data_IF_816665913267
#
_entry.id   IF_816665913267
#
_cell.length_a   1.000
_cell.length_b   1.000
_cell.length_c   1.000
_cell.angle_alpha   90.00
_cell.angle_beta   90.00
_cell.angle_gamma   90.00
#
_symmetry.space_group_name_H-M   'P 1'
#
loop_
_entity.id
_entity.type
_entity.pdbx_description
1 polymer ?
#
# COMPACT_ATOMS: atom_id res chain seq x y z
N UNK A 1 -41.22 32.31 -3.87
CA UNK A 1 -41.92 31.67 -5.55
C UNK A 1 -41.74 32.69 -6.52
N UNK A 2 -42.14 31.89 -7.54
CA UNK A 2 -41.94 30.84 -8.17
C UNK A 2 -40.65 29.99 -8.81
N UNK A 3 -40.37 28.70 -8.69
CA UNK A 3 -40.95 27.22 -9.11
C UNK A 3 -40.45 27.22 -10.49
N UNK A 4 -40.36 25.87 -10.53
CA UNK A 4 -40.10 24.73 -11.76
C UNK A 4 -38.98 25.15 -13.01
N UNK A 5 -38.50 23.98 -12.79
CA UNK A 5 -37.68 23.64 -14.09
C UNK A 5 -36.55 22.32 -13.60
N UNK A 6 -37.22 21.56 -12.72
CA UNK A 6 -36.47 20.21 -12.74
C UNK A 6 -37.13 19.63 -13.51
N UNK A 7 -36.53 18.15 -14.20
CA UNK A 7 -36.73 17.14 -14.87
C UNK A 7 -37.19 16.81 -16.00
N UNK A 8 -36.34 17.20 -17.05
CA UNK A 8 -36.70 15.96 -18.24
C UNK A 8 -35.31 15.10 -18.87
N UNK A 9 -34.01 15.23 -18.33
CA UNK A 9 -33.04 14.14 -18.90
C UNK A 9 -32.76 13.43 -17.69
N UNK A 10 -33.16 13.51 -16.29
CA UNK A 10 -32.91 12.20 -15.66
C UNK A 10 -33.96 11.00 -15.48
N UNK A 11 -35.46 11.63 -15.81
CA UNK A 11 -36.04 10.69 -15.24
C UNK A 11 -36.51 9.87 -16.96
N UNK A 12 -35.24 10.00 -18.13
CA UNK A 12 -35.55 8.89 -19.43
C UNK A 12 -34.51 7.88 -18.78
N UNK A 13 -33.52 7.99 -18.31
CA UNK A 13 -32.49 7.00 -17.67
C UNK A 13 -32.76 6.00 -16.99
N UNK A 14 -33.76 6.25 -15.65
CA UNK A 14 -33.85 5.75 -14.72
C UNK A 14 -35.08 4.78 -15.08
N UNK A 15 -35.52 5.10 -15.96
CA UNK A 15 -36.96 4.54 -16.38
C UNK A 15 -36.64 3.25 -17.39
N UNK A 16 -35.28 2.83 -18.35
CA UNK A 16 -34.90 1.73 -18.83
C UNK A 16 -33.96 0.89 -18.36
N UNK A 17 -33.27 1.37 -16.81
CA UNK A 17 -33.06 0.60 -16.14
C UNK A 17 -33.30 -0.47 -15.34
N UNK A 18 -35.21 -0.21 -15.43
CA UNK A 18 -35.99 -1.15 -14.43
C UNK A 18 -36.85 -1.53 -14.93
N UNK A 19 -36.69 -1.74 -16.29
CA UNK A 19 -38.10 -2.36 -17.39
C UNK A 19 -37.71 -4.00 -18.06
N UNK A 20 -36.32 -4.81 -17.46
CA UNK A 20 -36.07 -5.68 -18.18
C UNK A 20 -34.89 -6.11 -17.24
N UNK A 21 -35.76 -7.27 -15.97
CA UNK A 21 -34.54 -8.25 -15.37
C UNK A 21 -34.34 -8.67 -16.05
N UNK A 22 -33.43 -9.07 -17.05
CA UNK A 22 -32.18 -10.42 -17.21
C UNK A 22 -30.55 -9.68 -17.07
N UNK A 23 -30.44 -10.91 -16.73
CA UNK A 23 -28.67 -10.85 -16.21
C UNK A 23 -27.44 -9.93 -16.61
N UNK A 24 -27.17 -9.90 -15.84
CA UNK A 24 -25.64 -9.09 -16.23
C UNK A 24 -24.23 -9.78 -16.45
N UNK A 25 -24.58 -10.11 -18.04
CA UNK A 25 -23.30 -10.59 -18.26
C UNK A 25 -23.09 -10.20 -19.61
N UNK A 26 -23.42 -9.11 -20.37
CA UNK A 26 -23.23 -8.18 -21.36
C UNK A 26 -23.56 -7.12 -21.68
N UNK A 27 -22.80 -5.81 -21.33
CA UNK A 27 -22.95 -4.79 -21.67
C UNK A 27 -21.27 -4.08 -22.45
N UNK A 28 -21.35 -4.11 -23.85
CA UNK A 28 -19.79 -4.07 -24.60
C UNK A 28 -19.53 -2.55 -24.11
N UNK A 29 -17.78 -2.39 -23.99
CA UNK A 29 -17.31 -1.38 -23.50
C UNK A 29 -17.10 -0.25 -24.13
N UNK A 30 -18.02 -0.56 -25.65
CA UNK A 30 -18.82 1.18 -26.49
C UNK A 30 -19.59 2.13 -25.86
N UNK A 31 -19.81 1.37 -25.05
CA UNK A 31 -20.85 2.17 -24.22
C UNK A 31 -20.05 3.30 -23.22
N UNK A 32 -19.47 3.08 -22.20
CA UNK A 32 -18.66 3.58 -21.53
C UNK A 32 -17.60 4.54 -21.36
N UNK A 33 -17.43 4.49 -23.09
CA UNK A 33 -16.20 4.93 -23.59
C UNK A 33 -17.07 6.65 -24.11
N UNK A 34 -18.20 6.14 -25.03
CA UNK A 34 -19.04 7.02 -25.50
C UNK A 34 -19.51 8.25 -23.90
N UNK A 35 -19.96 7.92 -23.01
CA UNK A 35 -20.00 8.52 -21.81
C UNK A 35 -19.29 9.24 -21.25
N UNK A 36 -17.90 8.70 -21.11
CA UNK A 36 -16.57 9.34 -20.52
C UNK A 36 -16.35 10.69 -21.65
N UNK A 37 -16.14 10.51 -22.99
CA UNK A 37 -15.65 11.60 -23.63
C UNK A 37 -17.29 12.87 -23.91
N UNK A 38 -18.51 11.98 -23.96
CA UNK A 38 -19.73 13.26 -23.43
C UNK A 38 -19.44 14.33 -22.34
N UNK A 39 -18.89 13.66 -21.37
CA UNK A 39 -18.68 14.51 -20.13
C UNK A 39 -17.59 15.04 -20.18
N UNK A 40 -16.45 14.57 -20.72
CA UNK A 40 -15.23 15.66 -20.85
C UNK A 40 -15.48 16.41 -22.02
N UNK A 41 -16.38 16.10 -23.21
CA UNK A 41 -16.23 17.79 -23.81
C UNK A 41 -17.72 18.39 -23.03
N UNK A 42 -18.61 18.20 -22.04
CA UNK A 42 -18.99 19.15 -21.42
C UNK A 42 -18.11 19.89 -20.70
N UNK A 43 -16.93 19.45 -20.06
CA UNK A 43 -16.18 20.55 -18.93
C UNK A 43 -15.09 21.22 -19.55
N UNK A 44 -15.44 21.06 -21.03
CA UNK A 44 -14.91 22.56 -21.62
C UNK A 44 -15.43 23.48 -22.16
N UNK A 45 -16.58 23.55 -21.60
CA UNK A 45 -17.44 24.93 -22.37
C UNK A 45 -18.11 25.70 -21.38
N UNK A 46 -18.29 25.43 -19.92
CA UNK A 46 -18.50 25.90 -19.16
C UNK A 46 -18.10 26.23 -17.76
N UNK A 47 -17.41 27.42 -17.17
CA UNK A 47 -16.62 27.19 -15.76
C UNK A 47 -17.84 26.99 -14.60
N UNK A 48 -18.89 26.98 -14.21
CA UNK A 48 -20.13 26.62 -13.32
C UNK A 48 -20.30 25.60 -13.06
N UNK A 49 -19.90 24.44 -14.07
CA UNK A 49 -19.84 22.75 -13.39
C UNK A 49 -18.81 22.14 -12.61
N UNK A 50 -18.14 22.82 -12.10
CA UNK A 50 -17.12 22.61 -10.91
C UNK A 50 -17.68 22.16 -9.31
N UNK A 51 -19.15 22.73 -9.20
CA UNK A 51 -19.60 22.40 -7.61
C UNK A 51 -20.30 20.96 -7.95
N UNK A 52 -20.96 20.07 -8.52
CA UNK A 52 -21.73 19.15 -8.80
C UNK A 52 -20.52 17.86 -9.02
N UNK A 53 -19.37 17.86 -9.41
CA UNK A 53 -18.66 16.66 -10.48
C UNK A 53 -17.72 16.60 -8.67
N UNK A 54 -17.90 16.66 -7.19
CA UNK A 54 -17.44 16.08 -6.41
C UNK A 54 -18.01 14.85 -5.37
N UNK A 55 -19.04 14.73 -6.31
CA UNK A 55 -20.48 13.18 -5.89
C UNK A 55 -19.63 12.32 -6.87
N UNK A 56 -19.35 12.47 -7.83
CA UNK A 56 -19.35 11.66 -8.54
C UNK A 56 -17.96 10.93 -8.65
N UNK A 57 -16.65 11.50 -8.03
CA UNK A 57 -15.42 10.82 -7.92
C UNK A 57 -15.46 9.58 -6.89
N UNK A 58 -16.67 9.34 -5.97
CA UNK A 58 -17.01 8.19 -5.15
C UNK A 58 -17.37 7.09 -5.75
N UNK A 59 -17.98 7.02 -7.44
CA UNK A 59 -18.38 6.07 -8.03
C UNK A 59 -17.43 5.30 -8.87
N UNK A 60 -16.77 5.96 -9.45
CA UNK A 60 -15.78 5.34 -10.27
C UNK A 60 -14.29 4.69 -9.52
N UNK A 61 -14.15 4.98 -8.31
CA UNK A 61 -13.23 4.37 -7.64
C UNK A 61 -13.34 2.86 -6.96
N UNK A 62 -14.51 2.64 -7.03
CA UNK A 62 -15.29 1.37 -6.33
C UNK A 62 -15.17 0.11 -7.22
N UNK A 63 -14.64 0.11 -8.51
CA UNK A 63 -14.93 -1.22 -9.65
C UNK A 63 -13.49 -1.23 -10.45
N UNK A 64 -12.71 -1.41 -10.00
CA UNK A 64 -10.75 -1.23 -10.16
C UNK A 64 -10.26 -2.55 -9.38
N UNK A 65 -11.33 -3.12 -8.49
CA UNK A 65 -10.45 -4.13 -7.35
C UNK A 65 -11.41 -5.38 -8.19
N UNK A 66 -10.84 -6.08 -9.17
CA UNK A 66 -11.01 -7.34 -9.73
C UNK A 66 -10.65 -7.69 -10.85
N UNK A 67 -8.81 -8.13 -11.38
CA UNK A 67 -8.94 -8.71 -12.44
C UNK A 67 -7.16 -9.16 -12.37
N UNK A 68 -6.68 -9.90 -11.60
CA UNK A 68 -5.25 -10.72 -11.89
C UNK A 68 -5.26 -12.05 -11.97
N UNK A 69 -4.86 -13.07 -12.49
CA UNK A 69 -4.33 -14.14 -12.56
C UNK A 69 -5.35 -15.11 -14.16
N UNK A 70 -4.81 -15.80 -14.35
CA UNK A 70 -3.99 -15.95 -15.70
C UNK A 70 -4.21 -17.27 -16.79
N UNK A 71 -3.96 -16.39 -18.08
CA UNK A 71 -4.70 -17.23 -18.91
C UNK A 71 -3.46 -18.12 -20.05
N UNK A 72 -3.27 -19.33 -19.59
CA UNK A 72 -2.60 -20.39 -20.34
C UNK A 72 -2.74 -20.58 -21.86
N UNK A 73 -1.75 -20.41 -22.73
CA UNK A 73 -2.01 -21.05 -24.18
C UNK A 73 -2.60 -22.06 -24.94
N UNK A 74 -3.64 -22.39 -25.52
CA UNK A 74 -3.17 -23.26 -26.65
C UNK A 74 -4.79 -23.55 -27.86
N UNK A 75 -4.72 -23.00 -28.89
CA UNK A 75 -4.77 -23.09 -29.74
C UNK A 75 -6.29 -23.33 -30.94
N UNK A 76 -7.08 -22.56 -30.80
CA UNK A 76 -8.14 -22.90 -32.28
C UNK A 76 -8.51 -21.81 -32.98
N UNK A 77 -7.97 -21.97 -34.50
CA UNK A 77 -8.60 -22.00 -35.74
C UNK A 77 -9.25 -20.65 -36.50
N UNK A 78 -9.22 -19.99 -36.74
CA UNK A 78 -9.76 -18.98 -37.74
C UNK A 78 -10.06 -19.71 -38.93
N UNK A 79 -11.39 -19.31 -39.28
CA UNK A 79 -12.01 -20.21 -40.34
C UNK A 79 -11.91 -18.78 -41.68
N UNK A 80 -11.82 -19.61 -43.03
CA UNK A 80 -11.62 -19.16 -44.49
C UNK A 80 -12.93 -17.91 -44.48
N UNK A 81 -12.63 -16.57 -45.52
CA UNK A 81 -13.97 -16.19 -46.14
C UNK A 81 -13.47 -15.82 -47.51
N UNK A 82 -13.78 -16.75 -48.56
CA UNK A 82 -13.39 -16.18 -50.18
C UNK A 82 -14.24 -15.35 -50.64
N UNK A 83 -13.75 -14.69 -51.20
CA UNK A 83 -14.22 -13.36 -52.26
C UNK A 83 -13.44 -14.17 -53.59
N UNK A 84 -14.56 -13.78 -54.51
CA UNK A 84 -14.66 -14.44 -55.92
C UNK A 84 -13.54 -14.21 -57.22
N UNK A 85 -13.49 -14.73 -58.20
CA UNK A 85 -12.66 -15.12 -59.19
C UNK A 85 -13.61 -13.72 -60.20
N UNK A 86 -12.46 -12.91 -60.74
CA UNK A 86 -12.19 -12.11 -61.91
C UNK A 86 -11.74 -12.62 -62.94
N UNK A 87 -11.96 -13.71 -64.17
CA UNK A 87 -11.30 -13.12 -65.16
C UNK A 87 -11.05 -12.09 -66.30
N UNK A 88 -9.27 -12.32 -66.37
CA UNK A 88 -8.92 -11.26 -67.17
C UNK A 88 -8.20 -11.87 -68.05
N UNK A 89 -8.24 -11.85 -69.75
CA UNK A 89 -7.41 -13.01 -70.75
C UNK A 89 -6.12 -12.27 -71.39
N UNK A 90 -5.18 -13.70 -71.39
CA UNK A 90 -4.47 -13.64 -72.04
C UNK A 90 -3.49 -12.63 -73.20
N UNK A 91 -2.34 -12.44 -72.42
CA UNK A 91 -1.41 -11.65 -73.31
C UNK A 91 0.23 -12.56 -73.50
N UNK A 92 0.37 -12.40 -74.41
CA UNK A 92 1.71 -13.42 -74.89
C UNK A 92 2.71 -12.59 -74.52
N UNK A 93 3.59 -13.36 -73.39
CA UNK A 93 5.60 -13.40 -73.40
C UNK A 93 5.93 -12.53 -74.19
N UNK A 94 6.47 -11.79 -74.17
CA UNK A 94 7.79 -10.75 -74.64
C UNK A 94 8.84 -11.58 -74.27
N UNK A 95 10.04 -12.09 -74.67
CA UNK A 95 11.21 -12.13 -74.32
C UNK A 95 12.16 -10.50 -74.43
N UNK A 96 12.05 -10.36 -73.18
CA UNK A 96 13.51 -9.32 -72.58
C UNK A 96 14.39 -10.16 -71.85
N UNK A 97 15.90 -10.00 -72.50
CA UNK A 97 16.96 -9.94 -72.73
C UNK A 97 17.21 -9.92 -71.13
N UNK A 98 18.08 -10.95 -70.29
CA UNK A 98 19.19 -10.68 -69.48
C UNK A 98 20.35 -10.21 -69.71
N UNK A 99 19.89 -8.62 -69.61
CA UNK A 99 21.25 -8.27 -69.33
C UNK A 99 21.91 -8.40 -67.85
N UNK A 100 23.12 -9.01 -67.93
CA UNK A 100 23.83 -8.94 -67.07
C UNK A 100 24.28 -7.61 -65.99
N UNK A 101 23.40 -7.32 -64.70
CA UNK A 101 24.11 -6.50 -63.91
C UNK A 101 24.77 -6.43 -63.09
N UNK A 102 25.86 -5.74 -63.04
CA UNK A 102 27.47 -6.26 -62.45
C UNK A 102 27.26 -6.41 -61.15
N UNK A 103 27.83 -7.29 -60.39
CA UNK A 103 28.34 -7.69 -58.77
C UNK A 103 28.43 -6.16 -57.91
N UNK A 104 27.64 -5.21 -57.90
CA UNK A 104 27.83 -4.35 -56.95
C UNK A 104 27.19 -4.11 -55.65
N UNK A 105 28.55 -5.09 -54.38
CA UNK A 105 28.16 -5.35 -53.50
C UNK A 105 27.49 -4.10 -52.81
N UNK A 106 26.05 -4.60 -52.33
CA UNK A 106 25.08 -3.54 -51.93
C UNK A 106 25.64 -3.76 -50.55
N UNK A 107 26.60 -2.67 -49.94
CA UNK A 107 26.67 -1.97 -48.81
C UNK A 107 25.88 -1.26 -48.27
N UNK A 108 25.35 -2.17 -47.60
CA UNK A 108 24.03 -2.17 -46.71
C UNK A 108 24.91 -0.55 -45.69
N UNK A 109 24.37 0.10 -45.47
CA UNK A 109 24.70 1.49 -44.63
C UNK A 109 24.72 0.77 -43.43
N UNK A 110 26.18 1.05 -42.61
CA UNK A 110 26.29 0.75 -41.19
C UNK A 110 24.99 1.37 -40.04
N UNK A 111 24.67 -0.02 -39.98
CA UNK A 111 23.24 0.02 -39.08
C UNK A 111 23.37 1.10 -37.57
N UNK A 112 22.85 2.35 -38.01
CA UNK A 112 23.15 3.91 -36.86
C UNK A 112 23.00 2.90 -35.57
N UNK A 113 22.64 2.03 -35.22
CA UNK A 113 22.56 1.55 -33.52
C UNK A 113 22.64 -0.35 -33.96
N UNK A 114 23.80 -0.52 -32.90
CA UNK A 114 24.31 -2.15 -32.27
C UNK A 114 22.60 -2.61 -32.32
N UNK A 115 22.71 -3.43 -32.89
CA UNK A 115 21.25 -4.40 -32.95
C UNK A 115 21.59 -5.20 -31.53
N UNK A 116 22.58 -5.50 -31.17
CA UNK A 116 23.34 -6.17 -29.90
C UNK A 116 22.61 -5.26 -28.27
N UNK A 117 22.99 -3.73 -28.27
CA UNK A 117 22.52 -2.91 -27.73
C UNK A 117 21.14 -3.02 -27.14
N UNK A 118 19.69 -3.32 -27.92
CA UNK A 118 18.65 -4.07 -27.45
C UNK A 118 18.31 -5.12 -26.43
N UNK A 119 19.32 -5.93 -27.29
CA UNK A 119 19.27 -7.19 -26.33
C UNK A 119 20.16 -7.30 -25.16
N UNK A 120 21.37 -6.45 -24.78
CA UNK A 120 21.68 -6.37 -23.43
C UNK A 120 20.53 -5.38 -22.43
N UNK A 121 19.62 -4.57 -23.31
CA UNK A 121 18.38 -4.06 -22.21
C UNK A 121 17.66 -4.42 -21.82
N UNK A 122 17.01 -5.68 -22.52
CA UNK A 122 16.29 -6.67 -22.62
C UNK A 122 16.64 -7.30 -21.62
N UNK A 123 18.03 -7.74 -21.40
CA UNK A 123 18.33 -8.94 -20.67
C UNK A 123 18.51 -8.16 -19.04
N UNK A 124 18.85 -6.79 -19.19
CA UNK A 124 18.80 -5.88 -18.03
C UNK A 124 17.34 -5.53 -17.16
N UNK A 125 16.42 -5.67 -18.28
CA UNK A 125 14.79 -5.46 -18.07
C UNK A 125 14.63 -6.85 -17.20
N UNK A 126 14.81 -7.86 -17.97
CA UNK A 126 14.40 -9.39 -17.42
C UNK A 126 14.74 -9.55 -15.91
N UNK A 127 16.15 -9.58 -16.07
CA UNK A 127 16.59 -9.37 -14.73
C UNK A 127 16.03 -8.40 -13.21
N UNK A 128 15.66 -6.76 -13.63
CA UNK A 128 14.80 -6.36 -12.86
C UNK A 128 13.48 -6.80 -12.56
N UNK A 129 13.37 -7.58 -13.43
CA UNK A 129 11.72 -7.87 -13.48
C UNK A 129 11.69 -9.32 -12.78
N UNK A 130 12.77 -9.81 -12.42
CA UNK A 130 13.32 -11.14 -12.07
C UNK A 130 13.45 -10.72 -10.57
N UNK A 131 13.86 -9.67 -9.97
CA UNK A 131 14.35 -9.41 -8.57
C UNK A 131 12.81 -8.56 -7.90
N UNK A 132 12.25 -8.25 -8.82
CA UNK A 132 10.96 -7.55 -8.59
C UNK A 132 10.07 -8.58 -8.49
N UNK A 133 9.67 -9.63 -9.27
CA UNK A 133 8.84 -10.76 -8.55
C UNK A 133 9.10 -11.30 -7.37
N UNK A 134 10.46 -11.53 -7.49
CA UNK A 134 10.73 -12.54 -5.82
C UNK A 134 10.65 -11.40 -4.51
N UNK A 135 10.73 -10.54 -4.84
CA UNK A 135 10.33 -9.60 -3.73
C UNK A 135 9.14 -9.19 -3.21
N UNK A 136 8.40 -9.23 -4.47
CA UNK A 136 6.99 -9.72 -4.08
C UNK A 136 6.16 -10.35 -3.05
N UNK A 137 6.78 -12.13 -3.90
CA UNK A 137 6.84 -13.32 -3.01
C UNK A 137 7.39 -12.98 -1.98
N UNK A 138 8.19 -12.26 -1.34
CA UNK A 138 8.90 -12.31 0.20
C UNK A 138 7.96 -11.31 1.00
N UNK A 139 7.56 -10.67 -0.14
CA UNK A 139 6.65 -9.31 0.69
C UNK A 139 4.84 -9.94 1.27
N UNK A 140 4.80 -10.41 0.27
CA UNK A 140 3.17 -11.25 0.43
C UNK A 140 3.36 -12.44 1.31
N UNK A 141 4.57 -13.15 1.84
CA UNK A 141 4.55 -13.65 2.76
C UNK A 141 4.77 -12.85 4.21
N UNK A 142 6.00 -12.12 4.01
CA UNK A 142 5.51 -11.31 5.45
C UNK A 142 4.22 -10.38 5.67
N UNK A 143 3.88 -10.15 4.56
CA UNK A 143 1.78 -9.43 4.74
C UNK A 143 1.45 -10.36 4.96
N UNK A 144 0.98 -11.29 4.93
CA UNK A 144 0.61 -12.21 5.90
C UNK A 144 0.76 -12.60 7.14
N UNK A 145 2.04 -12.79 7.35
CA UNK A 145 2.57 -12.63 8.89
C UNK A 145 1.77 -11.79 9.88
N UNK A 146 2.24 -10.52 9.14
CA UNK A 146 1.71 -9.17 9.64
C UNK A 146 0.66 -9.10 9.87
N UNK A 147 -0.22 -9.04 9.05
CA UNK A 147 -2.11 -9.17 9.05
C UNK A 147 -2.26 -10.22 9.94
N UNK A 148 -1.89 -11.32 10.19
CA UNK A 148 -2.16 -12.21 11.13
C UNK A 148 -1.91 -12.10 12.75
N UNK A 149 -0.38 -11.18 12.78
CA UNK A 149 -0.07 -10.85 14.04
C UNK A 149 -1.06 -9.58 14.29
N UNK A 150 -1.74 -8.73 13.59
CA UNK A 150 -2.27 -7.09 13.99
C UNK A 150 -3.46 -8.41 14.38
N UNK A 151 -3.93 -8.95 14.03
CA UNK A 151 -5.43 -9.76 13.72
C UNK A 151 -5.21 -10.27 15.52
N UNK A 152 -4.30 -11.31 15.91
CA UNK A 152 -4.60 -11.29 17.21
C UNK A 152 -3.86 -10.30 17.96
N UNK A 153 -3.06 -9.12 17.98
CA UNK A 153 -2.80 -7.99 18.91
C UNK A 153 -3.92 -6.88 18.69
N UNK A 154 -4.73 -7.03 18.14
CA UNK A 154 -5.98 -6.08 18.08
C UNK A 154 -7.28 -6.62 19.29
N UNK A 155 -6.83 -7.82 19.47
CA UNK A 155 -7.68 -7.97 20.83
C UNK A 155 -7.71 -8.02 22.25
N UNK A 156 -6.18 -6.87 22.49
CA UNK A 156 -6.05 -6.16 23.49
C UNK A 156 -7.69 -4.99 23.92
N UNK A 157 -8.14 -4.64 22.65
CA UNK A 157 -8.88 -3.89 22.84
C UNK A 157 -10.02 -4.82 23.25
N UNK A 158 -10.55 -5.78 23.53
CA UNK A 158 -11.53 -6.45 24.41
C UNK A 158 -10.62 -7.32 25.52
N UNK A 159 -9.26 -7.41 25.80
CA UNK A 159 -9.30 -7.73 27.16
C UNK A 159 -8.50 -7.53 28.12
N UNK A 160 -8.86 -7.85 29.20
CA UNK A 160 -8.98 -6.89 30.73
C UNK A 160 -6.84 -7.50 30.60
N UNK A 161 -6.14 -6.26 30.97
CA UNK A 161 -4.93 -6.23 31.24
C UNK A 161 -4.37 -7.58 32.50
N UNK A 162 -5.05 -8.15 33.10
CA UNK A 162 -4.78 -9.51 33.92
C UNK A 162 -4.92 -10.12 32.92
N UNK A 163 -4.96 -10.37 31.78
CA UNK A 163 -5.30 -11.87 31.13
C UNK A 163 -3.61 -11.27 29.59
N UNK A 164 -3.10 -10.17 29.79
CA UNK A 164 -1.94 -10.08 28.97
C UNK A 164 -0.79 -11.00 29.21
N UNK A 165 -0.77 -11.80 29.80
CA UNK A 165 0.23 -12.90 30.19
C UNK A 165 -0.33 -14.23 29.72
N UNK A 166 -1.66 -14.10 28.88
CA UNK A 166 -1.92 -15.27 28.22
C UNK A 166 -1.99 -15.21 26.62
N UNK A 167 -2.37 -13.54 26.49
CA UNK A 167 -2.16 -13.05 24.89
C UNK A 167 -0.96 -12.28 24.72
N UNK A 168 0.03 -11.93 24.82
CA UNK A 168 1.38 -11.33 24.55
C UNK A 168 2.20 -12.46 24.02
N UNK A 169 2.20 -14.11 24.96
CA UNK A 169 2.71 -15.53 23.65
C UNK A 169 2.61 -15.23 22.85
N UNK A 170 1.32 -15.34 21.88
CA UNK A 170 0.49 -15.80 20.97
C UNK A 170 1.03 -14.34 20.34
N UNK A 171 1.02 -12.89 20.43
CA UNK A 171 1.44 -12.29 19.51
C UNK A 171 2.92 -12.20 18.95
N UNK A 172 3.90 -12.87 20.16
CA UNK A 172 5.21 -13.31 20.14
C UNK A 172 5.32 -13.83 19.18
N UNK A 173 4.45 -15.03 19.12
CA UNK A 173 4.42 -16.59 18.38
C UNK A 173 4.46 -15.49 16.61
N UNK A 174 3.54 -14.87 16.22
CA UNK A 174 3.34 -14.09 15.24
C UNK A 174 4.58 -13.24 15.16
N UNK A 175 4.90 -12.24 16.39
CA UNK A 175 6.35 -11.44 15.65
C UNK A 175 7.45 -12.60 15.26
N UNK A 176 8.18 -13.50 16.11
CA UNK A 176 8.88 -14.62 15.68
C UNK A 176 8.76 -14.97 14.10
N UNK A 177 7.23 -15.10 13.20
CA UNK A 177 7.34 -15.37 11.96
C UNK A 177 7.62 -14.37 11.03
N UNK A 178 7.39 -12.48 11.80
CA UNK A 178 7.76 -11.81 11.08
C UNK A 178 9.21 -11.66 11.29
N UNK A 179 9.48 -12.19 12.29
CA UNK A 179 11.43 -12.02 12.26
C UNK A 179 11.99 -13.11 11.07
N UNK A 180 11.36 -13.71 10.65
CA UNK A 180 11.97 -15.01 9.77
C UNK A 180 11.96 -14.79 8.66
N UNK A 181 10.58 -13.82 8.11
CA UNK A 181 10.40 -13.40 7.01
C UNK A 181 11.02 -12.23 6.45
N UNK A 182 11.32 -11.41 7.79
CA UNK A 182 11.95 -10.28 7.61
C UNK A 182 13.75 -10.31 7.28
N UNK A 183 13.95 -11.62 7.81
CA UNK A 183 15.31 -12.19 8.10
C UNK A 183 15.70 -12.42 6.70
N UNK A 184 14.65 -13.26 5.63
CA UNK A 184 14.73 -13.80 4.72
C UNK A 184 14.35 -12.64 3.33
N UNK A 185 13.71 -11.42 3.69
CA UNK A 185 13.86 -10.22 2.81
C UNK A 185 15.27 -9.43 3.23
N UNK A 186 16.00 -9.92 4.64
CA UNK A 186 17.33 -8.98 4.43
C UNK A 186 18.66 -9.86 3.97
N UNK A 187 18.32 -10.78 3.60
CA UNK A 187 19.43 -11.64 2.67
C UNK A 187 18.66 -11.55 1.53
N UNK A 188 17.84 -11.57 0.73
CA UNK A 188 17.70 -10.99 -1.06
C UNK A 188 17.84 -9.74 -1.19
N UNK A 189 17.65 -8.49 -0.31
CA UNK A 189 16.86 -7.36 -1.02
C UNK A 189 18.76 -6.73 -0.81
N UNK A 190 19.48 -7.26 0.76
CA UNK A 190 21.03 -6.73 0.23
C UNK A 190 21.46 -6.81 -0.60
N UNK A 191 21.98 -8.26 -1.36
CA UNK A 191 22.23 -8.26 -3.03
C UNK A 191 21.92 -7.64 -3.87
N UNK A 192 20.80 -6.48 -3.97
CA UNK A 192 20.18 -5.38 -4.41
C UNK A 192 20.59 -4.11 -4.21
N UNK A 193 20.11 -3.23 -5.14
CA UNK A 193 20.57 -2.12 -4.47
C UNK A 193 19.22 -1.19 -3.65
N UNK A 194 19.55 -0.82 -2.22
CA UNK A 194 18.40 -0.55 -1.64
C UNK A 194 17.40 0.14 -1.73
N UNK A 195 18.20 1.79 -2.17
CA UNK A 195 16.56 2.56 -2.78
C UNK A 195 15.94 2.67 -4.14
N UNK A 196 16.81 1.38 -4.93
CA UNK A 196 15.59 0.98 -5.64
C UNK A 196 14.69 0.28 -6.07
N UNK A 197 14.50 -0.61 -4.50
CA UNK A 197 13.13 -1.50 -4.46
C UNK A 197 12.93 -1.19 -3.15
N UNK A 198 13.22 0.03 -2.30
CA UNK A 198 12.34 0.06 -0.62
C UNK A 198 10.93 -0.16 -0.65
N UNK A 199 10.55 1.06 -1.79
CA UNK A 199 9.47 1.23 -1.85
C UNK A 199 8.29 0.03 -1.71
N UNK A 200 8.74 -1.18 -2.22
CA UNK A 200 8.50 -2.37 -2.62
C UNK A 200 7.68 -2.87 -0.82
N UNK A 201 8.91 -2.95 0.22
CA UNK A 201 8.87 -3.57 1.65
C UNK A 201 8.40 -2.37 2.77
N UNK A 202 8.66 -1.09 2.44
CA UNK A 202 8.65 -0.21 3.25
C UNK A 202 7.46 -0.09 4.36
N UNK A 203 6.23 -0.18 3.85
CA UNK A 203 5.22 -0.36 4.35
C UNK A 203 4.72 -1.37 5.26
N UNK A 204 5.03 -2.77 4.56
CA UNK A 204 4.99 -3.72 5.83
C UNK A 204 6.12 -4.24 6.49
N UNK A 205 7.43 -3.91 6.16
CA UNK A 205 8.76 -3.25 7.58
C UNK A 205 7.94 -2.69 8.32
N UNK A 206 7.62 -1.44 8.34
CA UNK A 206 6.89 -0.34 9.25
C UNK A 206 5.69 -0.85 9.80
N UNK A 207 4.91 -2.19 9.21
CA UNK A 207 3.58 -2.65 9.80
C UNK A 207 4.37 -3.54 11.05
N UNK A 208 5.35 -4.47 10.76
CA UNK A 208 5.95 -5.38 11.88
C UNK A 208 7.00 -4.53 12.61
N UNK A 209 7.66 -3.85 12.39
CA UNK A 209 8.14 -3.12 13.89
C UNK A 209 7.33 -2.01 14.72
N UNK A 210 5.88 -1.98 14.03
CA UNK A 210 4.83 -1.56 14.69
C UNK A 210 4.42 -2.30 15.48
N UNK A 211 3.88 -3.95 15.18
CA UNK A 211 3.56 -4.99 15.86
C UNK A 211 4.65 -5.22 16.87
N UNK A 212 5.99 -5.24 16.27
CA UNK A 212 6.54 -5.33 17.42
C UNK A 212 6.65 -4.49 18.63
N UNK A 213 6.87 -2.98 18.31
CA UNK A 213 6.85 -1.89 19.32
C UNK A 213 5.62 -2.00 20.19
N UNK A 214 4.53 -2.11 19.78
CA UNK A 214 3.42 -2.29 20.57
C UNK A 214 3.34 -3.58 21.26
N UNK A 215 3.82 -4.89 21.07
CA UNK A 215 3.70 -6.09 21.50
C UNK A 215 4.66 -5.64 23.30
N UNK A 216 5.84 -4.68 22.78
CA UNK A 216 6.82 -4.55 23.47
C UNK A 216 6.30 -3.75 24.83
N UNK A 217 5.91 -2.73 24.30
CA UNK A 217 4.70 -1.77 24.99
C UNK A 217 3.93 -2.26 25.68
N UNK A 218 3.24 -3.29 25.80
CA UNK A 218 2.47 -4.29 26.60
C UNK A 218 3.20 -4.90 27.49
N UNK A 219 4.25 -4.81 27.75
CA UNK A 219 4.75 -5.67 28.53
C UNK A 219 5.52 -7.30 28.26
N UNK A 220 4.68 -7.19 26.74
CA UNK A 220 6.00 -8.66 25.94
C UNK A 220 7.36 -8.16 25.54
N UNK A 221 7.52 -9.27 24.80
CA UNK A 221 9.20 -9.24 24.38
C UNK A 221 10.32 -9.05 25.30
N UNK A 222 10.10 -9.18 27.04
CA UNK A 222 11.34 -9.56 27.91
C UNK A 222 12.46 -10.25 27.38
N UNK A 223 13.51 -9.51 27.94
CA UNK A 223 14.64 -10.47 28.00
C UNK A 223 14.79 -10.70 29.48
N UNK A 224 15.62 -12.03 30.00
CA UNK A 224 16.31 -11.51 30.94
C UNK A 224 17.52 -10.57 31.64
N UNK A 225 18.07 -9.32 30.87
CA UNK A 225 18.25 -8.17 30.78
C UNK A 225 17.51 -7.02 30.88
N UNK A 226 16.60 -7.23 30.61
CA UNK A 226 15.39 -6.26 30.66
C UNK A 226 13.84 -6.70 30.69
N UNK A 227 13.39 -7.01 31.60
CA UNK A 227 12.14 -7.17 32.06
C UNK A 227 10.96 -6.78 31.33
N UNK A 228 9.79 -7.49 30.54
CA UNK A 228 8.60 -6.94 30.26
C UNK A 228 7.73 -6.23 30.87
N UNK A 229 8.12 -4.68 30.92
CA UNK A 229 7.91 -3.82 31.40
C UNK A 229 6.87 -3.04 30.61
N UNK A 230 5.12 -2.71 30.89
CA UNK A 230 4.22 -1.75 30.29
C UNK A 230 4.56 -0.38 30.01
N UNK A 231 4.83 0.37 29.00
CA UNK A 231 5.09 1.53 28.89
C UNK A 231 6.48 1.94 27.97
N UNK A 232 7.33 0.40 28.07
CA UNK A 232 8.72 0.55 27.69
C UNK A 232 8.77 0.86 26.30
N UNK A 233 9.03 1.94 25.74
CA UNK A 233 9.65 2.45 24.24
C UNK A 233 10.83 1.47 24.21
N UNK A 234 10.60 0.67 23.25
CA UNK A 234 11.96 -0.23 22.36
C UNK A 234 13.05 1.30 21.17
N UNK A 235 14.01 1.02 21.47
CA UNK A 235 15.13 1.96 20.75
C UNK A 235 15.32 1.45 19.12
N UNK A 236 15.52 2.18 18.17
CA UNK A 236 16.00 1.68 17.22
C UNK A 236 16.77 0.61 17.16
N UNK A 237 17.68 0.78 17.59
CA UNK A 237 19.32 -0.05 17.98
C UNK A 237 18.69 -1.59 18.64
N UNK A 238 17.54 -1.70 19.66
CA UNK A 238 16.51 -2.96 19.95
C UNK A 238 16.01 -3.25 19.10
N UNK A 239 15.00 -2.62 18.40
CA UNK A 239 14.20 -3.18 17.26
C UNK A 239 15.26 -4.01 16.42
N UNK A 240 16.20 -3.41 15.69
CA UNK A 240 17.49 -3.85 14.75
C UNK A 240 18.29 -4.86 15.07
N UNK A 241 18.25 -5.56 16.46
CA UNK A 241 18.48 -6.70 17.89
C UNK A 241 17.53 -7.80 17.21
N UNK A 242 16.45 -6.86 17.62
CA UNK A 242 15.11 -8.24 17.19
C UNK A 242 15.00 -8.64 16.36
N UNK A 243 14.89 -8.04 15.19
CA UNK A 243 14.90 -8.48 13.60
C UNK A 243 16.21 -9.30 13.27
N UNK A 244 17.27 -9.21 13.99
CA UNK A 244 18.90 -9.17 13.55
C UNK A 244 19.04 -8.63 12.02
N UNK A 245 18.84 -7.42 12.18
CA UNK A 245 19.49 -6.53 10.91
C UNK A 245 19.87 -5.02 11.38
N UNK A 246 20.83 -5.28 10.16
CA UNK A 246 21.32 -3.79 10.91
C UNK A 246 20.40 -2.31 10.69
N UNK A 247 20.90 -1.21 11.27
CA UNK A 247 19.92 -0.24 11.56
C UNK A 247 20.91 1.18 10.82
N UNK A 248 20.11 2.05 10.02
CA UNK A 248 20.83 2.86 9.83
C UNK A 248 22.45 2.72 8.82
N UNK A 249 22.62 1.71 8.07
CA UNK A 249 23.94 1.65 7.65
C UNK A 249 24.12 3.09 6.14
N UNK A 250 25.33 3.52 6.70
CA UNK A 250 26.31 4.69 6.10
C UNK A 250 27.25 3.89 4.89
N UNK A 251 28.14 2.58 5.16
CA UNK A 251 29.11 2.45 4.55
C UNK A 251 29.18 1.32 3.63
N UNK A 252 28.02 0.72 3.48
CA UNK A 252 27.54 0.06 2.13
C UNK A 252 25.83 -0.15 2.13
N UNK A 253 25.51 -0.40 0.21
CA UNK A 253 23.82 -0.66 0.19
C UNK A 253 24.00 -1.96 0.45
N UNK A 254 23.08 -1.70 1.49
CA UNK A 254 22.28 -3.11 2.10
C UNK A 254 21.02 -3.05 2.64
N UNK A 255 20.14 -3.96 2.95
CA UNK A 255 18.68 -4.16 3.53
C UNK A 255 19.19 -3.53 5.31
N UNK A 256 18.51 -2.42 5.64
CA UNK A 256 18.58 -1.72 6.70
C UNK A 256 17.32 -1.12 7.11
N UNK A 257 16.78 -1.08 8.68
CA UNK A 257 15.90 -0.27 8.86
C UNK A 257 16.07 1.08 9.26
N UNK A 258 15.61 2.54 8.31
CA UNK A 258 16.11 3.45 8.67
C UNK A 258 15.77 3.85 9.62
N UNK A 259 15.90 5.38 10.13
CA UNK A 259 15.47 6.02 11.14
C UNK A 259 14.03 6.39 10.89
N UNK A 260 13.56 6.68 9.75
CA UNK A 260 12.51 7.13 8.85
C UNK A 260 11.17 5.76 9.18
N UNK A 261 11.70 4.66 9.12
CA UNK A 261 10.54 3.22 8.99
C UNK A 261 10.40 3.33 10.78
N UNK A 262 11.65 3.41 11.83
CA UNK A 262 11.18 3.29 12.95
C UNK A 262 9.80 4.25 13.53
N UNK A 263 10.82 5.92 12.75
CA UNK A 263 9.60 7.05 13.37
C UNK A 263 8.20 6.78 12.93
N UNK A 264 7.58 6.10 11.58
CA UNK A 264 6.69 6.18 10.90
C UNK A 264 5.63 4.96 11.90
N UNK A 265 6.71 3.95 12.04
CA UNK A 265 6.35 2.61 13.10
C UNK A 265 5.64 2.97 14.46
N UNK A 266 6.23 4.00 14.83
CA UNK A 266 6.13 4.98 16.18
C UNK A 266 4.68 5.69 16.33
N UNK A 267 4.33 6.57 14.68
CA UNK A 267 3.20 7.05 14.88
C UNK A 267 2.31 5.96 14.77
N UNK A 268 2.30 5.03 13.97
CA UNK A 268 1.01 3.90 14.14
C UNK A 268 0.88 3.28 15.46
N UNK A 269 1.75 3.14 16.42
CA UNK A 269 1.04 2.65 17.78
C UNK A 269 0.91 4.11 18.48
N UNK A 270 1.17 4.76 18.39
CA UNK A 270 0.15 6.10 18.63
C UNK A 270 -1.18 6.32 18.62
N UNK A 271 -1.64 5.98 17.13
CA UNK A 271 -2.61 5.46 16.89
C UNK A 271 -4.00 4.65 17.53
N UNK A 272 -3.28 3.42 17.96
CA UNK A 272 -3.63 1.86 18.34
C UNK A 272 -3.59 2.08 19.64
N UNK A 273 -2.64 3.15 20.34
CA UNK A 273 -2.56 3.45 21.99
C UNK A 273 -3.79 4.47 22.19
N UNK A 274 -4.02 5.36 21.10
CA UNK A 274 -5.38 5.96 21.62
C UNK A 274 -6.54 5.48 21.28
N UNK A 275 -6.91 4.41 20.83
CA UNK A 275 -7.84 3.52 20.86
C UNK A 275 -7.87 2.69 22.30
N UNK A 276 -6.86 2.47 22.50
CA UNK A 276 -6.52 1.48 23.49
C UNK A 276 -7.28 1.96 24.82
N UNK A 277 -6.12 3.68 25.05
CA UNK A 277 -7.11 4.25 25.89
C UNK A 277 -8.35 4.26 26.37
N UNK A 278 -9.28 4.10 25.49
CA UNK A 278 -10.65 4.13 25.44
C UNK A 278 -11.53 3.18 26.06
N UNK A 279 -10.74 2.16 25.41
CA UNK A 279 -11.29 0.81 25.20
C UNK A 279 -10.87 0.38 26.91
N UNK A 280 -9.74 0.62 27.69
CA UNK A 280 -9.20 0.20 29.17
C UNK A 280 -9.74 1.03 29.76
N UNK A 281 -10.86 2.25 29.29
CA UNK A 281 -11.58 2.75 30.51
C UNK A 281 -12.77 2.18 30.87
N UNK A 282 -13.59 1.78 29.20
CA UNK A 282 -14.15 0.71 29.29
C UNK A 282 -14.17 -0.85 29.83
N UNK A 283 -13.16 -0.79 29.94
CA UNK A 283 -13.03 -2.19 31.05
C UNK A 283 -12.41 -2.62 32.55
N UNK A 284 -12.65 -0.88 32.80
CA UNK A 284 -12.23 -0.60 34.02
C UNK A 284 -10.69 -0.51 34.80
N UNK A 285 -10.20 -0.37 33.65
CA UNK A 285 -8.44 0.12 33.44
C UNK A 285 -7.79 1.42 33.53
N UNK A 286 -8.63 2.04 34.64
CA UNK A 286 -8.35 3.92 34.24
C UNK A 286 -6.52 4.03 34.44
N UNK A 287 -5.76 3.56 35.39
CA UNK A 287 -4.45 3.68 35.57
C UNK A 287 -3.75 2.91 33.97
N UNK A 288 -3.99 2.26 33.10
CA UNK A 288 -3.51 1.94 31.88
C UNK A 288 -3.88 3.66 30.57
N UNK A 289 -4.90 3.96 30.84
CA UNK A 289 -5.66 4.82 30.74
C UNK A 289 -4.70 6.44 30.61
N UNK A 290 -4.44 6.47 31.63
CA UNK A 290 -3.20 7.57 32.60
C UNK A 290 -1.91 7.56 31.85
N UNK A 291 -1.52 6.12 32.05
CA UNK A 291 -0.16 5.58 31.55
C UNK A 291 -0.20 5.98 30.07
N UNK A 292 -1.24 5.60 29.43
CA UNK A 292 -0.86 5.57 27.69
C UNK A 292 -1.59 7.42 27.42
N UNK A 293 -1.69 8.24 28.15
CA UNK A 293 -2.07 9.54 27.79
C UNK A 293 -0.42 10.36 28.31
N UNK A 294 0.03 9.93 29.10
CA UNK A 294 1.77 10.50 29.85
C UNK A 294 3.03 10.14 28.49
N UNK A 295 2.42 8.88 28.07
CA UNK A 295 3.28 7.89 27.04
C UNK A 295 3.39 8.70 25.36
N UNK A 296 1.79 9.29 24.99
CA UNK A 296 1.75 9.87 23.95
C UNK A 296 1.80 11.05 24.23
N UNK A 297 1.87 11.74 25.24
CA UNK A 297 2.47 13.46 25.30
C UNK A 297 3.83 13.32 25.18
N UNK A 298 4.63 12.65 25.37
CA UNK A 298 5.93 12.72 26.05
C UNK A 298 6.83 11.87 24.77
N UNK A 299 6.26 11.06 23.66
CA UNK A 299 6.14 10.79 22.33
C UNK A 299 5.99 12.22 21.37
N UNK A 300 5.03 12.59 21.31
CA UNK A 300 4.48 14.14 21.00
C UNK A 300 5.81 15.22 21.07
N UNK A 301 6.12 15.15 22.22
CA UNK A 301 7.23 16.12 22.86
C UNK A 301 8.16 15.98 21.76
N UNK A 302 8.88 14.54 22.29
CA UNK A 302 10.34 13.96 21.16
C UNK A 302 10.27 14.52 19.73
N UNK A 303 8.92 14.44 19.41
CA UNK A 303 8.77 14.11 17.75
C UNK A 303 8.67 16.12 17.33
N UNK A 304 8.37 16.84 18.60
CA UNK A 304 8.73 18.41 18.26
C UNK A 304 10.33 18.54 18.56
N UNK A 305 10.91 18.07 18.93
CA UNK A 305 12.69 18.36 18.78
C UNK A 305 12.94 17.66 17.74
N UNK A 306 12.48 17.38 16.95
CA UNK A 306 12.87 17.05 15.48
C UNK A 306 12.62 17.56 14.64
N UNK A 307 13.76 18.61 13.73
CA UNK A 307 13.18 19.50 12.47
C UNK A 307 13.16 18.80 11.60
N UNK A 308 12.24 18.40 11.51
CA UNK A 308 11.09 17.30 10.53
C UNK A 308 11.03 18.59 8.99
N UNK A 309 11.93 17.94 7.83
CA UNK A 309 11.52 18.87 6.51
C UNK A 309 9.77 18.32 5.82
N UNK A 310 9.21 19.53 5.16
CA UNK A 310 7.83 18.79 4.59
C UNK A 310 8.00 17.72 3.87
N UNK A 311 8.01 16.23 4.34
CA UNK A 311 7.99 14.94 3.84
C UNK A 311 6.45 14.19 4.25
N UNK A 312 6.63 13.12 3.82
CA UNK A 312 5.87 11.98 4.76
C UNK A 312 5.16 12.12 5.93
N UNK A 313 6.83 12.38 6.60
CA UNK A 313 7.10 12.01 8.41
C UNK A 313 6.15 13.23 8.83
N UNK A 314 6.08 13.99 8.15
CA UNK A 314 5.99 15.55 9.14
C UNK A 314 4.47 15.48 8.64
N UNK A 315 3.81 15.23 7.63
CA UNK A 315 2.39 14.88 7.25
C UNK A 315 1.81 13.87 8.67
N UNK A 316 2.47 13.10 8.66
CA UNK A 316 2.22 11.72 9.65
C UNK A 316 2.48 12.38 11.44
N UNK A 317 3.25 13.39 11.55
CA UNK A 317 3.41 13.85 12.63
C UNK A 317 2.77 14.72 13.08
N UNK A 318 1.58 15.56 12.33
CA UNK A 318 0.57 16.25 12.17
C UNK A 318 -0.30 15.75 12.99
N UNK A 319 -0.59 14.34 12.04
CA UNK A 319 -2.01 13.82 12.80
C UNK A 319 -1.77 13.38 14.13
N UNK A 320 -0.63 13.34 15.18
CA UNK A 320 -0.34 12.84 16.24
C UNK A 320 -1.22 14.14 17.27
N UNK A 321 -1.25 15.04 16.89
CA UNK A 321 -2.06 16.34 17.57
C UNK A 321 -3.93 15.64 17.93
N UNK A 322 -4.12 14.69 17.03
CA UNK A 322 -6.13 14.05 17.33
C UNK A 322 -5.51 13.03 18.40
N UNK A 323 -4.49 12.29 18.13
CA UNK A 323 -4.43 11.21 19.33
C UNK A 323 -4.04 11.42 20.42
N UNK A 324 -3.62 12.59 20.48
CA UNK A 324 -3.18 13.60 21.99
C UNK A 324 -4.23 14.13 22.48
N UNK A 325 -5.36 15.22 21.46
CA UNK A 325 -6.17 15.95 22.26
C UNK A 325 -7.46 14.05 23.14
N UNK A 326 -7.36 13.61 22.13
CA UNK A 326 -8.25 12.25 22.57
C UNK A 326 -8.20 11.77 23.77
N UNK A 327 -6.64 11.57 24.11
CA UNK A 327 -5.90 10.64 25.55
C UNK A 327 -6.00 12.10 26.26
N UNK A 328 -6.43 13.45 26.16
CA UNK A 328 -6.43 14.48 26.95
C UNK A 328 -7.86 14.00 27.09
N UNK A 329 -8.64 14.12 26.25
CA UNK A 329 -10.31 13.92 26.74
C UNK A 329 -10.79 13.35 27.68
N UNK A 330 -10.25 11.65 27.25
CA UNK A 330 -10.40 10.95 28.04
C UNK A 330 -10.12 11.11 29.62
N UNK A 331 -8.63 11.22 29.95
CA UNK A 331 -7.78 11.77 31.23
C UNK A 331 -8.57 12.82 32.24
N UNK A 332 -9.28 13.80 31.17
CA UNK A 332 -10.04 14.66 31.50
C UNK A 332 -11.68 14.44 32.18
N UNK A 333 -12.66 13.77 31.23
CA UNK A 333 -13.71 13.12 31.71
C UNK A 333 -13.25 11.79 33.13
N UNK A 334 -12.13 10.82 33.34
CA UNK A 334 -11.72 10.41 34.13
C UNK A 334 -11.78 11.14 35.85
N UNK A 335 -10.92 12.62 35.54
CA UNK A 335 -10.89 13.49 36.36
C UNK A 335 -11.97 14.14 36.97
N UNK A 336 -12.82 14.43 36.00
CA UNK A 336 -14.32 15.13 36.58
C UNK A 336 -15.39 14.27 37.81
N UNK A 337 -14.72 12.61 37.14
CA UNK A 337 -15.60 11.56 37.94
C UNK A 337 -14.83 11.57 39.28
N UNK A 338 -13.68 11.77 39.60
CA UNK A 338 -12.89 11.68 40.78
C UNK A 338 -12.07 9.97 40.73
N UNK A 339 -12.00 9.26 39.37
CA UNK A 339 -11.63 8.35 38.70
C UNK A 339 -10.51 8.05 38.90
N UNK A 340 -9.34 8.85 39.10
CA UNK A 340 -7.82 9.10 39.03
C UNK A 340 -7.47 9.71 40.57
N UNK A 341 -7.08 9.09 41.29
CA UNK A 341 -6.02 9.70 42.33
C UNK A 341 -5.70 11.26 42.43
N UNK A 342 -6.07 11.69 42.73
CA UNK A 342 -6.06 13.16 42.96
C UNK A 342 -4.48 13.01 43.42
N UNK A 343 -3.58 13.56 42.22
CA UNK A 343 -1.91 13.87 42.65
C UNK A 343 -1.80 14.72 43.75
N UNK A 344 -1.31 14.32 45.00
CA UNK A 344 -0.97 15.23 46.25
C UNK A 344 -0.19 15.97 45.41
N UNK A 345 -0.42 16.73 45.27
CA UNK A 345 0.98 17.89 44.90
C UNK A 345 2.26 17.94 45.94
N UNK A 346 3.47 16.97 45.68
CA UNK A 346 4.91 17.07 46.44
C UNK A 346 5.58 18.35 45.46
#
# INVERSE_FOLDING_TARGET
>A
MPSRLKCKLCLWQTSALSAHGQDFADVNDHAFLAIAIACLNAQLNDPAVDFQCKHFKIFCSAQCFCLESPFQTHPRAVKSVLLPDFLLPNIIPRQLNKRARDGHSFQMAPAMIDPALFEELKTKIEEDTAVRKELDRIIDDLSQQVSFTQGVLSRIHSTPRSKYSVLLPQVEDGIRKEIQCVGTLSAFASQNPYYKYNYKWVRTVQEAISTNLLCAWLGGMGSETRPGEVGRLMTLEEVGAVFAVPVNLKDRDAFHITIEDYLLALINIIDELSRLAMNSVTMGDNELAVLISSFIKDLHAGFQVLNLKNDILRKRVDSIKYAVKKVEDVVYDLSLRNLIPAKMDE
#
